data_IF_723020058873
#
_entry.id   IF_723020058873
#
_cell.length_a   1.000
_cell.length_b   1.000
_cell.length_c   1.000
_cell.angle_alpha   90.00
_cell.angle_beta   90.00
_cell.angle_gamma   90.00
#
_symmetry.space_group_name_H-M   'P 1'
#
loop_
_entity.id
_entity.type
_entity.pdbx_description
1 polymer ?
#
# COMPACT_ATOMS: atom_id res chain seq x y z
N UNK A 1 -3.86 11.56 1.43
CA UNK A 1 -4.06 10.29 1.21
C UNK A 1 -4.73 9.99 2.49
N UNK A 2 -4.93 10.83 3.84
CA UNK A 2 -6.07 10.36 4.56
C UNK A 2 -7.03 9.61 4.29
N UNK A 3 -7.47 11.01 3.37
CA UNK A 3 -9.34 10.81 2.83
C UNK A 3 -9.30 9.25 2.18
N UNK A 4 -8.40 8.83 1.56
CA UNK A 4 -8.62 7.71 0.70
C UNK A 4 -8.43 6.31 1.34
N UNK A 5 -8.12 6.58 2.97
CA UNK A 5 -8.38 5.72 4.04
C UNK A 5 -10.00 5.15 3.95
N UNK A 6 -10.75 6.55 3.67
CA UNK A 6 -11.90 6.33 4.53
C UNK A 6 -12.86 5.94 3.15
N UNK A 7 -12.57 6.49 2.12
CA UNK A 7 -13.13 6.09 0.45
C UNK A 7 -12.42 6.44 -0.34
N UNK A 8 -12.15 5.51 -1.58
CA UNK A 8 -11.47 6.00 -3.00
C UNK A 8 -12.41 6.42 -3.46
N UNK A 9 -12.16 7.39 -4.42
CA UNK A 9 -12.59 8.00 -5.10
C UNK A 9 -13.54 7.34 -5.85
N UNK A 10 -14.98 7.36 -6.63
CA UNK A 10 -15.37 6.47 -7.32
C UNK A 10 -15.04 7.46 -8.92
N UNK A 11 -14.79 6.55 -9.89
CA UNK A 11 -14.63 7.11 -11.24
C UNK A 11 -13.13 7.28 -12.08
N UNK A 12 -12.34 7.13 -10.89
CA UNK A 12 -11.10 6.70 -11.15
C UNK A 12 -10.51 6.01 -12.14
N UNK A 13 -9.73 6.64 -13.23
CA UNK A 13 -9.96 5.02 -14.43
C UNK A 13 -9.13 3.56 -13.58
N UNK A 14 -9.57 2.88 -14.26
CA UNK A 14 -8.84 1.10 -14.33
C UNK A 14 -7.33 1.24 -14.23
N UNK A 15 -6.92 0.93 -13.71
CA UNK A 15 -5.04 0.18 -13.61
C UNK A 15 -5.11 -0.66 -14.89
N UNK A 16 -4.06 -0.88 -15.69
CA UNK A 16 -3.86 -2.06 -16.58
C UNK A 16 -3.03 -2.99 -15.68
N UNK A 17 -3.63 -4.33 -16.55
CA UNK A 17 -3.28 -5.39 -15.84
C UNK A 17 -1.96 -5.50 -15.02
N UNK A 18 -0.91 -5.01 -15.75
CA UNK A 18 0.62 -5.34 -15.25
C UNK A 18 0.29 -4.22 -14.21
N UNK A 19 -0.52 -3.52 -13.73
CA UNK A 19 -0.05 -2.28 -12.75
C UNK A 19 -1.57 -3.03 -12.09
N UNK A 20 -2.22 -3.78 -11.86
CA UNK A 20 -3.31 -4.34 -11.10
C UNK A 20 -2.60 -5.02 -10.55
N UNK A 21 -2.47 -5.16 -8.67
CA UNK A 21 -2.06 -6.42 -7.86
C UNK A 21 -2.81 -7.05 -7.71
N UNK A 22 -4.03 -7.61 -7.85
CA UNK A 22 -5.18 -8.47 -7.72
C UNK A 22 -5.04 -9.10 -8.85
N UNK A 23 -4.81 -8.56 -10.25
CA UNK A 23 -4.81 -9.64 -11.20
C UNK A 23 -2.83 -10.00 -11.92
N UNK A 24 -2.19 -9.22 -11.16
CA UNK A 24 -0.53 -9.95 -11.29
C UNK A 24 -0.11 -9.32 -10.04
N UNK A 25 -0.21 -9.74 -9.45
CA UNK A 25 0.87 -9.89 -7.90
C UNK A 25 2.08 -9.62 -8.05
N UNK A 26 2.82 -9.85 -8.73
CA UNK A 26 3.95 -8.98 -9.16
C UNK A 26 3.84 -7.46 -9.10
N UNK A 27 3.14 -6.97 -10.08
CA UNK A 27 3.01 -5.59 -9.98
C UNK A 27 3.64 -5.04 -8.33
N UNK A 28 3.36 -5.84 -7.40
CA UNK A 28 3.93 -4.66 -6.22
C UNK A 28 5.73 -5.08 -6.22
N UNK A 29 6.24 -5.96 -6.80
CA UNK A 29 7.71 -6.07 -6.55
C UNK A 29 8.43 -4.72 -6.99
N UNK A 30 9.23 -4.87 -5.87
CA UNK A 30 10.03 -3.32 -5.62
C UNK A 30 9.53 -2.02 -5.28
N UNK A 31 7.92 -2.09 -5.18
CA UNK A 31 7.90 -1.38 -3.94
C UNK A 31 8.18 -1.30 -2.70
N UNK A 32 8.03 -0.64 -2.11
CA UNK A 32 8.72 -0.59 -0.54
C UNK A 32 7.43 -0.20 0.70
N UNK A 33 7.65 -0.68 1.40
CA UNK A 33 6.35 -0.79 2.39
C UNK A 33 7.00 0.22 3.29
N UNK A 34 5.99 1.60 3.42
CA UNK A 34 7.08 2.98 3.95
C UNK A 34 6.26 2.80 5.59
N UNK A 35 4.92 2.36 5.24
CA UNK A 35 4.17 2.49 6.94
C UNK A 35 2.78 1.63 6.75
N UNK A 36 2.29 1.25 7.70
CA UNK A 36 1.18 0.15 8.18
C UNK A 36 0.20 1.55 9.03
N UNK A 37 -0.91 1.98 8.39
CA UNK A 37 -2.12 2.72 9.17
C UNK A 37 -2.97 1.85 9.60
N UNK A 38 -3.55 1.79 10.67
CA UNK A 38 -5.30 1.11 11.18
C UNK A 38 -5.94 1.56 12.03
N UNK A 39 -6.93 1.62 11.78
CA UNK A 39 -8.12 2.46 11.67
C UNK A 39 -9.09 1.35 12.76
N UNK A 40 -8.90 1.11 13.95
CA UNK A 40 -9.71 -0.03 14.20
C UNK A 40 -11.51 0.20 14.30
N UNK A 41 -11.96 2.02 14.64
CA UNK A 41 -13.28 1.71 14.46
C UNK A 41 -13.81 1.60 13.61
N UNK A 42 -12.91 2.10 12.16
CA UNK A 42 -13.48 1.80 10.28
C UNK A 42 -13.22 0.58 10.03
N UNK A 43 -13.02 -0.15 10.51
CA UNK A 43 -12.17 -1.20 10.09
C UNK A 43 -11.12 -1.26 9.04
N UNK A 44 -10.65 -0.56 8.87
CA UNK A 44 -9.59 -0.17 7.79
C UNK A 44 -8.01 -0.32 8.07
N UNK A 45 -7.64 -1.18 7.39
CA UNK A 45 -6.02 -0.80 7.15
C UNK A 45 -5.43 -0.34 5.67
N UNK A 46 -4.98 0.76 6.01
CA UNK A 46 -3.74 1.14 5.08
C UNK A 46 -2.61 0.75 5.13
N UNK A 47 -2.11 0.30 3.92
CA UNK A 47 -0.51 0.61 3.65
C UNK A 47 0.32 1.17 2.19
N UNK A 48 1.24 2.41 2.89
CA UNK A 48 1.66 2.92 2.17
C UNK A 48 3.05 2.59 1.41
N UNK A 49 2.95 2.42 -0.03
CA UNK A 49 4.15 2.23 -0.62
C UNK A 49 4.71 3.50 -1.51
N UNK A 50 6.36 3.76 -1.06
CA UNK A 50 6.75 3.65 -1.98
C UNK A 50 7.19 3.49 -3.12
N UNK A 51 7.41 3.76 -4.64
CA UNK A 51 7.38 3.20 -5.67
C UNK A 51 8.57 3.54 -6.76
N UNK A 52 9.57 4.18 -5.97
CA UNK A 52 10.73 5.11 -6.80
C UNK A 52 11.64 3.99 -6.87
N UNK A 53 11.58 2.51 -6.61
CA UNK A 53 12.30 1.55 -7.22
C UNK A 53 11.46 0.25 -7.98
N UNK A 54 9.71 0.63 -8.46
CA UNK A 54 9.29 -0.23 -8.89
C UNK A 54 9.49 0.06 -10.39
N UNK A 55 9.57 -0.90 -11.18
CA UNK A 55 9.71 -0.78 -12.74
C UNK A 55 8.68 -1.28 -13.21
N UNK A 56 7.03 -1.34 -12.60
CA UNK A 56 5.75 -1.65 -13.12
C UNK A 56 5.05 -1.00 -12.74
N UNK A 57 4.72 0.04 -12.12
CA UNK A 57 4.42 0.96 -11.86
C UNK A 57 4.46 2.07 -11.60
N UNK A 58 3.49 3.13 -12.15
CA UNK A 58 3.62 4.38 -12.81
C UNK A 58 3.45 4.70 -11.19
N UNK A 59 3.76 5.97 -10.89
CA UNK A 59 3.52 7.48 -9.71
C UNK A 59 4.81 7.13 -8.91
N UNK A 60 4.56 7.51 -7.81
CA UNK A 60 5.51 7.52 -6.64
C UNK A 60 5.12 6.88 -5.63
N UNK A 61 3.83 6.79 -5.67
CA UNK A 61 3.72 6.03 -4.00
C UNK A 61 2.02 5.34 -4.72
N UNK A 62 1.86 4.29 -3.54
CA UNK A 62 0.42 3.62 -3.93
C UNK A 62 -0.03 3.62 -2.23
N UNK A 63 -1.52 3.62 -2.44
CA UNK A 63 -1.95 3.31 -0.97
C UNK A 63 -2.93 1.46 -1.73
N UNK A 64 -2.56 0.97 -0.43
CA UNK A 64 -3.07 -0.90 -0.57
C UNK A 64 -3.99 -0.73 0.92
N UNK A 65 -5.48 -0.92 0.47
CA UNK A 65 -6.68 -0.55 1.37
C UNK A 65 -7.28 -1.50 1.73
N UNK A 66 -7.44 -2.49 2.75
CA UNK A 66 -8.39 -3.62 2.96
C UNK A 66 -9.41 -2.91 3.93
N UNK A 67 -10.87 -3.31 3.90
CA UNK A 67 -11.54 -3.24 4.54
C UNK A 67 -12.44 -4.51 5.09
N UNK A 68 -13.39 -4.27 6.02
CA UNK A 68 -14.46 -5.13 6.85
C UNK A 68 -13.48 -5.70 7.57
N UNK A 69 -13.99 -6.81 8.36
CA UNK A 69 -13.67 -7.46 9.50
C UNK A 69 -12.02 -7.44 9.29
N UNK A 70 -11.24 -7.07 9.35
CA UNK A 70 -9.55 -6.73 8.91
C UNK A 70 -8.58 -7.32 10.01
N UNK A 71 -7.88 -8.45 9.66
CA UNK A 71 -6.54 -8.82 10.19
C UNK A 71 -5.75 -8.76 9.40
N UNK A 72 -4.40 -8.01 10.51
CA UNK A 72 -3.13 -7.42 9.95
C UNK A 72 -2.19 -8.09 11.04
N UNK A 73 -0.78 -8.87 10.37
CA UNK A 73 -0.12 -9.13 11.15
C UNK A 73 1.54 -9.31 10.34
N UNK A 74 2.45 -8.54 11.02
CA UNK A 74 3.38 -8.00 10.75
C UNK A 74 4.24 -9.44 11.11
N UNK A 75 5.45 -9.88 10.71
CA UNK A 75 6.59 -10.86 11.57
C UNK A 75 7.89 -10.15 10.85
N UNK A 76 8.82 -9.69 11.24
CA UNK A 76 10.06 -9.28 11.11
C UNK A 76 10.62 -8.59 12.47
N UNK A 77 12.20 -8.39 12.16
CA UNK A 77 12.91 -8.04 12.80
C UNK A 77 13.24 -6.65 12.49
N UNK A 78 13.01 -5.74 13.44
CA UNK A 78 13.76 -4.25 13.57
C UNK A 78 14.80 -4.25 13.04
N UNK A 79 15.32 -3.57 11.58
CA UNK A 79 16.95 -3.94 11.05
C UNK A 79 17.71 -2.87 12.12
N UNK A 80 18.60 -3.38 12.29
CA UNK A 80 19.56 -2.27 13.24
C UNK A 80 20.19 -0.98 11.96
N UNK A 81 20.03 -1.31 10.72
CA UNK A 81 19.94 -0.03 10.00
C UNK A 81 18.87 0.53 9.64
N UNK A 82 19.16 2.03 10.15
CA UNK A 82 17.83 3.15 10.03
C UNK A 82 17.45 3.44 8.47
N UNK A 83 18.28 2.77 7.70
CA UNK A 83 17.95 3.41 6.07
C UNK A 83 17.35 2.07 5.92
N UNK A 84 16.89 0.87 6.01
CA UNK A 84 16.50 0.07 5.67
C UNK A 84 14.99 0.09 5.21
N UNK A 85 14.93 0.32 4.10
CA UNK A 85 12.29 0.36 3.86
C UNK A 85 12.98 -1.22 3.28
N UNK A 86 11.82 -1.82 3.30
CA UNK A 86 10.84 -3.01 3.70
C UNK A 86 10.67 -3.22 2.01
N UNK A 87 11.10 -3.61 1.12
CA UNK A 87 11.40 -3.75 -0.15
C UNK A 87 10.64 -5.01 -0.70
N UNK A 88 9.16 -4.92 -1.14
CA UNK A 88 8.36 -6.48 -1.72
C UNK A 88 9.33 -6.92 -2.68
N UNK A 89 9.09 -8.16 -2.34
CA UNK A 89 10.36 -8.96 -3.21
C UNK A 89 9.23 -10.05 -3.77
N UNK A 90 7.93 -10.55 -3.13
CA UNK A 90 6.99 -11.32 -3.26
C UNK A 90 5.76 -11.03 -3.02
N UNK A 91 4.78 -11.39 -3.35
CA UNK A 91 3.12 -10.94 -3.05
C UNK A 91 2.11 -11.79 -3.55
N UNK A 92 1.52 -12.37 -2.75
CA UNK A 92 0.31 -13.15 -2.83
C UNK A 92 -1.10 -12.56 -3.07
N UNK A 93 -2.02 -12.65 -3.73
CA UNK A 93 -3.14 -12.35 -3.31
C UNK A 93 -4.53 -13.43 -3.66
N UNK A 94 -4.68 -13.82 -2.52
CA UNK A 94 -5.72 -15.41 -2.41
C UNK A 94 -7.17 -14.34 -2.14
N UNK A 95 -8.38 -14.89 -2.48
CA UNK A 95 -9.43 -14.44 -2.64
C UNK A 95 -10.44 -15.70 -2.29
N UNK A 96 -11.26 -16.18 -2.09
CA UNK A 96 -12.14 -17.24 -1.30
C UNK A 96 -14.23 -16.15 -1.35
N UNK A 97 -14.94 -16.57 -1.08
CA UNK A 97 -16.09 -16.27 -1.06
C UNK A 97 -16.38 -14.86 0.12
N UNK A 98 -15.93 -15.54 1.60
CA UNK A 98 -15.47 -14.79 2.52
C UNK A 98 -14.79 -13.68 2.43
N UNK A 99 -13.20 -14.09 2.26
CA UNK A 99 -12.56 -12.73 2.39
C UNK A 99 -11.51 -12.82 1.73
N UNK A 100 -10.19 -11.82 1.56
CA UNK A 100 -9.87 -11.48 0.31
C UNK A 100 -8.02 -11.73 2.22
N UNK A 101 -7.34 -12.00 1.11
CA UNK A 101 -5.81 -12.42 1.90
C UNK A 101 -4.62 -11.97 1.00
N UNK A 102 -3.87 -11.09 1.36
CA UNK A 102 -3.01 -10.23 0.76
C UNK A 102 -1.78 -10.85 1.78
N UNK A 103 -0.63 -11.11 0.95
CA UNK A 103 0.70 -11.50 1.58
C UNK A 103 1.67 -10.73 0.86
N UNK A 104 2.29 -9.59 1.51
CA UNK A 104 3.48 -9.22 0.88
C UNK A 104 5.18 -9.90 1.83
N UNK A 105 5.66 -10.32 0.73
CA UNK A 105 6.66 -10.62 1.94
C UNK A 105 8.04 -9.68 1.33
N UNK A 106 8.93 -9.42 2.15
CA UNK A 106 10.08 -8.28 2.02
C UNK A 106 11.22 -8.37 2.62
N UNK A 107 12.27 -7.78 1.84
CA UNK A 107 13.81 -7.80 2.24
C UNK A 107 13.64 -5.92 3.43
N UNK A 108 14.63 -6.59 4.28
CA UNK A 108 15.36 -7.83 4.65
C UNK A 108 14.58 -9.13 5.13
N UNK A 109 13.84 -9.27 5.86
CA UNK A 109 13.13 -10.34 6.56
C UNK A 109 11.66 -10.05 7.35
N UNK A 110 10.90 -9.44 6.33
CA UNK A 110 9.59 -9.39 6.57
C UNK A 110 8.68 -9.70 6.39
N UNK A 111 7.44 -10.26 6.76
CA UNK A 111 6.15 -10.42 5.77
C UNK A 111 5.05 -9.83 6.52
N UNK A 112 3.74 -9.46 5.90
CA UNK A 112 2.68 -8.17 6.42
C UNK A 112 1.81 -9.13 5.54
N UNK A 113 1.13 -10.19 6.32
CA UNK A 113 -0.52 -10.19 6.07
C UNK A 113 -1.79 -9.70 6.64
N UNK A 114 -2.63 -9.52 5.42
CA UNK A 114 -3.86 -8.41 5.50
C UNK A 114 -4.96 -9.62 4.96
N UNK A 115 -5.96 -9.79 6.16
CA UNK A 115 -7.12 -10.35 6.10
C UNK A 115 -8.36 -9.48 6.07
N UNK A 116 -9.38 -9.26 4.87
CA UNK A 116 -10.64 -8.82 4.98
C UNK A 116 -11.48 -8.92 3.79
N UNK A 117 -12.62 -8.66 3.97
CA UNK A 117 -13.97 -8.84 2.89
C UNK A 117 -13.38 -7.95 1.37
N UNK A 118 -13.04 -6.79 1.51
CA UNK A 118 -12.60 -5.69 0.44
C UNK A 118 -11.19 -4.81 0.39
N UNK A 119 -10.33 -5.11 -0.81
CA UNK A 119 -9.35 -4.52 -0.85
C UNK A 119 -9.36 -3.14 -1.79
N UNK A 120 -8.92 -2.21 -1.94
CA UNK A 120 -8.60 -1.65 -3.37
C UNK A 120 -7.04 -0.92 -2.82
N UNK A 121 -6.66 -1.02 -4.21
CA UNK A 121 -4.88 -0.20 -4.92
C UNK A 121 -5.44 0.74 -5.40
N UNK A 122 -4.74 2.10 -5.16
CA UNK A 122 -4.74 3.03 -5.71
C UNK A 122 -3.59 3.56 -6.16
N UNK A 123 -2.84 3.79 -7.28
CA UNK A 123 -1.45 4.91 -7.67
C UNK A 123 -2.19 5.98 -7.46
N UNK A 124 -0.82 6.90 -7.00
CA UNK A 124 -1.03 8.33 -6.56
C UNK A 124 0.81 8.91 -7.27
N UNK A 125 0.63 10.12 -7.06
CA UNK A 125 1.44 10.84 -8.08
C UNK A 125 1.65 12.08 -6.40
N UNK A 126 2.24 11.99 -5.60
CA UNK A 126 2.66 12.58 -4.84
C UNK A 126 3.16 14.11 -5.12
N UNK A 127 2.89 15.43 -4.84
CA UNK A 127 3.72 16.55 -5.02
C UNK A 127 4.42 16.85 -3.93
N UNK A 128 5.78 16.86 -4.62
CA UNK A 128 6.75 17.33 -3.61
C UNK A 128 6.64 18.67 -2.91
N UNK A 129 5.89 18.64 -2.23
CA UNK A 129 5.78 20.21 -1.29
C UNK A 129 6.98 21.03 -0.60
N UNK A 130 7.99 20.16 -0.50
CA UNK A 130 9.09 20.70 0.13
C UNK A 130 10.76 20.33 -0.36
N UNK A 131 10.86 21.57 -0.06
CA UNK A 131 12.51 22.25 -0.96
C UNK A 131 13.42 21.20 -0.09
N UNK A 132 14.45 20.30 -1.10
CA UNK A 132 14.79 19.43 -0.36
C UNK A 132 15.44 19.70 0.68
N UNK A 133 16.07 19.03 1.82
CA UNK A 133 17.00 19.87 2.77
C UNK A 133 18.08 20.03 2.51
N UNK A 134 18.80 20.60 2.90
CA UNK A 134 20.41 21.31 2.71
C UNK A 134 21.18 20.71 3.07
N UNK A 135 20.93 19.79 4.48
CA UNK A 135 21.36 19.05 4.97
C UNK A 135 22.46 17.93 3.87
N UNK A 136 23.65 17.94 5.20
CA UNK A 136 24.55 16.75 4.09
C UNK A 136 23.99 15.28 5.31
N UNK A 137 23.05 15.43 5.97
CA UNK A 137 22.45 14.42 7.18
C UNK A 137 21.82 13.06 5.82
N UNK A 138 22.18 12.35 5.48
CA UNK A 138 21.79 10.78 4.55
C UNK A 138 20.85 10.59 4.76
N UNK A 139 20.17 10.45 5.90
CA UNK A 139 18.53 10.02 6.46
C UNK A 139 17.87 10.36 6.03
N UNK A 140 18.12 12.22 6.09
CA UNK A 140 17.27 13.13 5.81
C UNK A 140 17.04 12.99 4.51
N UNK A 141 18.11 12.87 3.54
CA UNK A 141 18.01 12.86 1.79
C UNK A 141 17.22 11.71 1.70
N UNK A 142 17.02 10.41 2.70
CA UNK A 142 16.75 8.85 1.93
C UNK A 142 14.86 9.39 2.23
N UNK A 143 14.55 10.15 3.13
CA UNK A 143 13.59 10.41 3.90
C UNK A 143 12.50 11.44 2.57
N UNK A 144 13.53 12.30 2.41
CA UNK A 144 13.09 13.48 1.35
C UNK A 144 11.90 12.47 0.35
N UNK A 145 10.35 13.41 0.08
CA UNK A 145 9.81 13.05 -0.77
C UNK A 145 9.32 11.50 -0.67
N UNK A 146 9.63 11.10 1.05
CA UNK A 146 8.26 9.92 1.24
C UNK A 146 7.23 9.80 1.86
N UNK A 147 5.96 9.89 1.11
CA UNK A 147 4.64 10.38 1.31
C UNK A 147 4.33 9.44 3.25
N UNK A 148 3.28 10.55 3.82
CA UNK A 148 2.83 9.75 4.71
C UNK A 148 1.54 10.19 4.40
N UNK A 149 0.26 10.01 5.69
CA UNK A 149 -0.74 10.57 5.17
C UNK A 149 -1.65 11.49 5.16
N UNK A 150 -0.73 12.46 5.50
CA UNK A 150 -0.72 13.86 5.74
C UNK A 150 -0.58 13.89 4.38
N UNK A 151 0.12 13.75 3.16
CA UNK A 151 0.55 14.08 2.18
C UNK A 151 -0.44 14.26 0.90
N UNK A 152 -0.08 15.45 0.36
CA UNK A 152 -1.14 15.72 -0.74
C UNK A 152 -1.34 14.95 -1.51
N UNK A 153 -1.89 13.73 -3.01
CA UNK A 153 -1.61 13.30 -3.75
C UNK A 153 -2.43 13.28 -4.30
N UNK A 154 -2.22 13.57 -6.22
CA UNK A 154 -3.30 13.19 -7.30
C UNK A 154 -3.74 11.74 -7.28
N UNK A 155 -4.97 10.64 -7.15
CA UNK A 155 -4.79 9.62 -7.38
C UNK A 155 -4.96 9.39 -9.11
N UNK A 156 -4.14 8.51 -9.79
CA UNK A 156 -3.75 8.24 -11.17
C UNK A 156 -4.72 6.84 -11.85
N UNK A 157 -4.86 6.09 -10.71
CA UNK A 157 -6.00 5.29 -11.13
C UNK A 157 -6.21 4.09 -10.11
N UNK A 158 -6.76 3.36 -10.18
CA UNK A 158 -7.61 2.50 -9.04
C UNK A 158 -7.76 0.62 -9.48
N UNK A 159 -7.93 -0.08 -8.40
CA UNK A 159 -7.78 -1.53 -8.58
C UNK A 159 -9.16 -1.85 -7.47
N UNK A 160 -9.91 -2.40 -7.66
CA UNK A 160 -11.05 -3.44 -6.35
C UNK A 160 -10.92 -4.57 -6.59
N UNK A 161 -10.95 -5.21 -5.52
CA UNK A 161 -11.12 -6.79 -4.72
C UNK A 161 -12.21 -6.86 -4.17
N UNK A 162 -13.29 -8.00 -4.11
CA UNK A 162 -14.00 -7.81 -3.14
C UNK A 162 -14.38 -9.14 -3.12
N UNK A 163 -14.57 -9.36 -1.68
CA UNK A 163 -15.00 -10.93 -1.44
C UNK A 163 -16.77 -11.29 -2.35
N UNK A 164 -16.23 -12.87 -2.56
CA UNK A 164 -17.71 -12.79 -3.40
C UNK A 164 -18.98 -13.12 -2.96
N UNK A 165 -19.38 -13.32 -1.23
CA UNK A 165 -20.22 -13.16 -0.68
C UNK A 165 -21.31 -11.97 -0.50
N UNK A 166 -22.25 -12.04 -0.45
CA UNK A 166 -22.99 -10.18 0.09
C UNK A 166 -22.58 -10.67 1.40
N UNK A 167 -22.37 -9.40 1.98
CA UNK A 167 -22.68 -8.92 3.83
C UNK A 167 -24.08 -9.47 3.88
N UNK A 168 -24.20 -10.25 5.18
CA UNK A 168 -25.66 -10.51 6.07
C UNK A 168 -25.75 -9.20 6.51
N UNK A 169 -27.07 -8.13 5.85
CA UNK A 169 -27.27 -7.03 6.44
C UNK A 169 -28.12 -7.10 7.73
N UNK A 170 -27.65 -6.61 8.75
CA UNK A 170 -27.66 -6.33 10.10
C UNK A 170 -28.72 -5.37 10.29
#
# INVERSE_FOLDING_TARGET
>A
VRDLLFGVPSGLPPLADTEDPFADALALVGAQVTRVIVDIPAGVVGVLLELRQSTRLRGTTALLRVTGAVRQEWTGSASANRFTAWSITDAAVDRDLTAIRIALHCLPAGSLHLTGTAADFVLLSARPDRTPPSSTDPAALLRFGVVDESTVCDPLGAAHLRSSAPFPRH
#
